data_IF_248493572287
#
_entry.id   IF_248493572287
#
_cell.length_a   1.000
_cell.length_b   1.000
_cell.length_c   1.000
_cell.angle_alpha   90.00
_cell.angle_beta   90.00
_cell.angle_gamma   90.00
#
_symmetry.space_group_name_H-M   'P 1'
#
loop_
_entity.id
_entity.type
_entity.pdbx_description
1 polymer ?
#
# COMPACT_ATOMS: atom_id res chain seq x y z
N UNK A 1 6.52 -22.45 30.41
CA UNK A 1 5.59 -20.86 30.73
C UNK A 1 6.06 -19.83 30.16
N UNK A 2 5.37 -19.67 28.96
CA UNK A 2 5.46 -18.42 27.90
C UNK A 2 4.85 -17.11 28.37
N UNK A 3 4.96 -16.18 28.28
CA UNK A 3 4.21 -14.94 28.76
C UNK A 3 3.27 -14.62 27.72
N UNK A 4 1.84 -14.65 28.03
CA UNK A 4 1.15 -14.68 26.98
C UNK A 4 0.90 -13.28 26.18
N UNK A 5 2.29 -12.40 26.49
CA UNK A 5 1.74 -10.98 26.30
C UNK A 5 2.33 -10.69 24.87
N UNK A 6 3.07 -11.82 24.44
CA UNK A 6 4.27 -11.70 22.89
C UNK A 6 3.41 -12.49 21.67
N UNK A 7 2.29 -12.85 22.20
CA UNK A 7 1.40 -13.33 20.84
C UNK A 7 0.51 -12.48 20.29
N UNK A 8 0.27 -11.19 20.46
CA UNK A 8 -0.37 -10.02 19.94
C UNK A 8 -0.03 -9.44 19.12
N UNK A 9 1.22 -9.60 18.58
CA UNK A 9 2.31 -8.56 17.66
C UNK A 9 1.84 -9.30 16.45
N UNK A 10 2.49 -10.55 16.52
CA UNK A 10 2.46 -11.54 15.22
C UNK A 10 1.48 -12.02 15.00
N UNK A 11 0.09 -12.15 15.48
CA UNK A 11 -0.94 -12.66 15.21
C UNK A 11 -2.10 -11.60 14.14
N UNK A 12 -1.77 -10.50 14.23
CA UNK A 12 -2.25 -9.24 13.93
C UNK A 12 -1.95 -9.11 12.55
N UNK A 13 -0.57 -9.69 11.91
CA UNK A 13 0.31 -9.01 10.43
C UNK A 13 -0.36 -10.18 10.41
N UNK A 14 -0.10 -11.81 10.73
CA UNK A 14 -0.75 -13.42 10.05
C UNK A 14 -2.12 -13.35 10.10
N UNK A 15 -2.77 -12.59 10.38
CA UNK A 15 -4.52 -12.38 10.42
C UNK A 15 -5.05 -11.74 9.14
N UNK A 16 -4.44 -10.57 8.59
CA UNK A 16 -4.28 -10.36 7.26
C UNK A 16 -3.88 -10.46 6.25
N UNK A 17 -3.05 -11.72 6.78
CA UNK A 17 -1.89 -12.32 5.37
C UNK A 17 -3.49 -13.27 4.18
N UNK A 18 -3.99 -13.67 4.95
CA UNK A 18 -5.09 -14.86 4.69
C UNK A 18 -6.49 -14.74 4.10
N UNK A 19 -6.78 -13.32 4.46
CA UNK A 19 -8.41 -13.20 4.16
C UNK A 19 -8.25 -12.01 3.42
N UNK A 20 -7.00 -11.41 3.03
CA UNK A 20 -6.93 -10.00 2.31
C UNK A 20 -6.38 -10.94 0.74
N UNK A 21 -5.75 -11.94 0.68
CA UNK A 21 -5.51 -12.98 -0.45
C UNK A 21 -6.42 -13.39 -1.15
N UNK A 22 -7.46 -13.27 -0.73
CA UNK A 22 -8.58 -14.11 -1.31
C UNK A 22 -9.86 -13.02 -2.07
N UNK A 23 -10.30 -12.05 -1.42
CA UNK A 23 -10.94 -11.10 -2.18
C UNK A 23 -10.19 -10.43 -2.85
N UNK A 24 -9.22 -10.43 -3.35
CA UNK A 24 -8.98 -9.29 -4.07
C UNK A 24 -8.62 -10.24 -5.82
N UNK A 25 -8.71 -11.77 -5.45
CA UNK A 25 -8.61 -12.53 -6.54
C UNK A 25 -9.52 -12.96 -7.38
N UNK A 26 -10.92 -12.52 -7.05
CA UNK A 26 -12.45 -12.51 -7.36
C UNK A 26 -12.64 -11.81 -8.61
N UNK A 27 -12.02 -10.27 -8.34
CA UNK A 27 -12.10 -9.55 -9.85
C UNK A 27 -11.50 -9.56 -11.01
N UNK A 28 -10.21 -10.01 -11.09
CA UNK A 28 -9.26 -10.24 -12.10
C UNK A 28 -9.40 -11.17 -13.08
N UNK A 29 -10.32 -11.44 -13.98
CA UNK A 29 -10.37 -12.60 -15.26
C UNK A 29 -9.45 -11.13 -16.33
N UNK A 30 -8.28 -12.08 -16.67
CA UNK A 30 -7.40 -11.55 -17.96
C UNK A 30 -6.18 -11.44 -18.23
N UNK A 31 -5.75 -12.34 -18.02
CA UNK A 31 -4.49 -12.41 -18.53
C UNK A 31 -3.04 -11.71 -18.28
N UNK A 32 -2.24 -11.76 -17.30
CA UNK A 32 -0.87 -12.06 -17.47
C UNK A 32 -0.26 -11.98 -15.31
N UNK A 33 0.13 -13.15 -15.90
CA UNK A 33 0.66 -13.14 -14.59
C UNK A 33 1.33 -12.32 -13.72
N UNK A 34 2.13 -11.89 -15.12
CA UNK A 34 3.71 -11.16 -14.34
C UNK A 34 3.18 -9.55 -14.19
N UNK A 35 1.49 -9.25 -14.55
CA UNK A 35 1.14 -8.21 -14.19
C UNK A 35 0.30 -7.89 -13.24
N UNK A 36 -0.46 -8.91 -12.83
CA UNK A 36 -1.40 -8.73 -11.14
C UNK A 36 -0.01 -8.89 -10.27
N UNK A 37 1.23 -10.02 -10.33
CA UNK A 37 2.02 -9.89 -9.32
C UNK A 37 2.90 -8.72 -9.16
N UNK A 38 3.49 -7.99 -10.33
CA UNK A 38 4.10 -6.67 -10.01
C UNK A 38 2.85 -5.87 -9.75
N UNK A 39 1.67 -5.58 -9.88
CA UNK A 39 0.61 -4.85 -9.10
C UNK A 39 0.46 -4.70 -7.36
N UNK A 40 0.39 -6.15 -7.42
CA UNK A 40 0.58 -6.77 -5.76
C UNK A 40 1.92 -5.98 -4.90
N UNK A 41 3.23 -6.45 -5.86
CA UNK A 41 4.22 -5.96 -4.95
C UNK A 41 4.26 -4.30 -5.05
N UNK A 42 4.15 -3.73 -6.34
CA UNK A 42 4.04 -2.07 -6.10
C UNK A 42 2.90 -1.68 -5.14
N UNK A 43 1.56 -1.85 -5.01
CA UNK A 43 1.01 -2.15 -4.18
C UNK A 43 1.38 -2.19 -2.48
N UNK A 44 2.06 -3.36 -2.40
CA UNK A 44 1.98 -3.25 -0.84
C UNK A 44 3.19 -2.70 -1.00
N UNK A 45 4.56 -2.16 -1.54
CA UNK A 45 5.19 -1.42 -1.36
C UNK A 45 4.71 0.11 -0.96
N UNK A 46 4.12 0.58 -1.62
CA UNK A 46 3.40 1.81 -1.50
C UNK A 46 2.83 1.84 0.12
N UNK A 47 2.21 0.53 0.00
CA UNK A 47 1.18 0.49 1.62
C UNK A 47 2.39 0.79 2.76
N UNK A 48 3.45 0.05 2.94
CA UNK A 48 4.12 -0.46 3.56
C UNK A 48 4.87 1.31 3.82
N UNK A 49 5.37 2.13 2.79
CA UNK A 49 5.66 3.51 2.85
C UNK A 49 4.80 4.49 3.88
N UNK A 50 3.54 4.15 3.21
CA UNK A 50 2.31 4.88 3.73
C UNK A 50 2.16 4.61 4.93
N UNK A 51 2.34 3.56 6.11
CA UNK A 51 2.31 2.95 7.37
C UNK A 51 3.29 3.66 7.74
N UNK A 52 4.84 3.31 7.40
CA UNK A 52 5.74 4.11 8.12
C UNK A 52 5.82 5.76 8.02
N UNK A 53 5.05 6.23 7.11
CA UNK A 53 5.05 8.29 7.49
C UNK A 53 4.09 7.92 8.16
N UNK A 54 2.89 7.37 8.35
CA UNK A 54 1.65 7.67 9.55
C UNK A 54 2.28 6.97 10.84
N UNK A 55 3.17 5.88 11.06
CA UNK A 55 3.62 5.92 12.49
C UNK A 55 4.68 7.07 12.83
N UNK A 56 5.40 7.81 11.35
CA UNK A 56 5.63 9.13 12.27
C UNK A 56 5.26 10.27 12.74
N UNK A 57 3.69 10.26 12.17
CA UNK A 57 2.82 11.18 12.90
C UNK A 57 2.02 10.88 14.05
N UNK A 58 2.28 9.71 14.46
CA UNK A 58 1.53 8.37 15.50
C UNK A 58 2.63 9.01 16.68
N UNK A 59 3.50 8.79 16.24
CA UNK A 59 4.84 9.20 17.22
C UNK A 59 4.93 10.80 17.96
N UNK A 60 4.67 11.47 17.01
CA UNK A 60 4.27 12.96 17.17
C UNK A 60 3.50 13.01 18.29
N UNK A 61 2.50 12.65 17.46
CA UNK A 61 0.69 12.77 18.50
C UNK A 61 0.92 12.60 19.91
N UNK A 62 1.65 11.04 20.22
CA UNK A 62 1.74 10.44 21.16
C UNK A 62 2.74 11.28 22.27
N UNK A 63 4.08 12.19 21.57
CA UNK A 63 4.77 12.85 22.10
C UNK A 63 4.23 14.38 22.58
N UNK A 64 2.87 14.73 21.95
CA UNK A 64 1.88 15.60 22.07
C UNK A 64 2.64 17.07 20.68
N UNK A 65 3.25 16.55 20.07
CA UNK A 65 3.63 17.37 19.05
C UNK A 65 2.73 16.81 17.72
N UNK A 66 1.96 18.07 17.88
CA UNK A 66 0.69 18.01 16.51
C UNK A 66 0.67 19.41 15.92
N UNK A 67 2.11 20.08 16.04
CA UNK A 67 2.08 21.76 14.96
C UNK A 67 3.79 21.92 15.45
N UNK A 68 3.96 23.11 13.73
CA UNK A 68 5.54 22.84 13.99
C UNK A 68 6.54 22.40 12.82
N UNK A 69 7.17 22.60 12.97
CA UNK A 69 8.12 22.20 11.76
C UNK A 69 8.53 20.69 11.71
N UNK A 70 8.75 19.98 13.10
CA UNK A 70 8.39 18.41 13.09
C UNK A 70 7.14 17.81 12.65
N UNK A 71 5.98 18.27 12.58
CA UNK A 71 4.74 17.87 12.50
C UNK A 71 4.47 18.08 10.86
N UNK A 72 4.84 19.64 10.30
CA UNK A 72 5.07 19.98 8.99
C UNK A 72 5.76 18.77 8.12
N UNK A 73 6.74 18.10 8.47
CA UNK A 73 7.61 17.04 7.64
C UNK A 73 7.19 15.74 7.83
N UNK A 74 6.53 15.41 8.89
CA UNK A 74 5.72 14.30 9.15
C UNK A 74 4.45 14.42 8.30
N UNK A 75 3.16 15.50 8.37
CA UNK A 75 2.28 15.28 7.76
C UNK A 75 2.76 15.59 6.40
N UNK A 76 3.87 16.15 5.51
CA UNK A 76 3.98 16.33 4.27
C UNK A 76 4.19 15.32 3.72
N UNK A 77 5.11 14.15 4.27
CA UNK A 77 5.94 12.93 4.31
C UNK A 77 4.45 11.83 4.86
N UNK A 78 3.02 11.88 5.00
CA UNK A 78 2.54 11.22 4.97
C UNK A 78 1.38 11.45 3.80
N UNK A 79 0.98 12.55 3.58
CA UNK A 79 0.43 13.36 2.70
C UNK A 79 1.15 12.62 0.85
N UNK A 80 2.05 13.23 0.86
CA UNK A 80 2.87 12.90 -0.44
C UNK A 80 3.09 11.17 -0.84
N UNK A 81 3.34 10.54 0.68
CA UNK A 81 2.86 8.47 0.34
C UNK A 81 1.56 8.53 0.08
N UNK A 82 0.33 8.90 0.31
CA UNK A 82 -0.72 8.32 0.01
C UNK A 82 -1.28 8.73 -1.10
N UNK A 83 -0.54 10.10 -1.84
CA UNK A 83 -0.70 10.65 -2.65
C UNK A 83 -0.41 9.80 -3.92
N UNK A 84 0.93 9.29 -3.50
CA UNK A 84 1.88 8.01 -4.60
C UNK A 84 0.50 6.94 -4.49
N UNK A 85 -0.03 6.41 -3.48
CA UNK A 85 -0.59 5.52 -3.53
C UNK A 85 -1.85 5.69 -4.23
N UNK A 86 -2.05 6.68 -4.30
CA UNK A 86 -3.59 7.25 -4.56
C UNK A 86 -3.61 7.16 -6.10
N UNK A 87 -2.25 7.78 -6.59
CA UNK A 87 -2.03 8.01 -8.01
C UNK A 87 -1.88 6.38 -8.83
N UNK A 88 -1.36 5.41 -8.54
CA UNK A 88 -1.13 3.89 -8.49
C UNK A 88 -2.17 3.26 -8.37
N UNK A 89 -3.24 3.78 -7.49
CA UNK A 89 -4.50 2.80 -7.52
C UNK A 89 -5.64 2.81 -8.66
N UNK A 90 -5.63 4.25 -8.61
CA UNK A 90 -6.59 5.14 -9.97
C UNK A 90 -5.63 5.22 -11.30
N UNK A 91 -4.60 4.33 -11.76
CA UNK A 91 -3.81 4.66 -12.66
C UNK A 91 -4.77 4.24 -13.83
N UNK A 92 -4.98 4.90 -14.78
CA UNK A 92 -5.80 4.27 -16.01
C UNK A 92 -5.35 3.18 -16.77
N UNK A 93 -5.78 2.10 -16.43
CA UNK A 93 -5.72 0.87 -17.72
C UNK A 93 -5.52 1.09 -19.09
N UNK A 94 -4.83 1.10 -19.28
CA UNK A 94 -4.50 1.97 -20.65
C UNK A 94 -4.76 0.38 -21.49
N UNK A 95 -6.07 0.32 -22.43
CA UNK A 95 -5.94 -0.63 -23.38
C UNK A 95 -4.83 -0.83 -24.07
N UNK A 96 -3.73 -0.96 -24.53
CA UNK A 96 -2.95 -0.66 -25.67
C UNK A 96 -3.76 -1.01 -27.45
N UNK A 97 -4.03 -0.52 -28.20
CA UNK A 97 -5.08 -0.61 -29.16
C UNK A 97 -4.24 -2.02 -29.98
N UNK A 98 -4.89 -3.19 -30.33
CA UNK A 98 -4.31 -3.91 -30.93
C UNK A 98 -4.50 -3.95 -32.46
N UNK A 99 -4.20 -2.99 -32.80
CA UNK A 99 -4.75 -2.47 -34.69
C UNK A 99 -3.75 -1.02 -34.94
N UNK A 100 -2.17 -1.61 -35.14
CA UNK A 100 -1.49 -0.55 -35.99
C UNK A 100 -1.70 -1.64 -37.50
N UNK A 101 -2.32 -1.26 -38.37
CA UNK A 101 -2.05 -2.33 -39.06
C UNK A 101 -1.06 -2.02 -39.93
N UNK A 102 0.21 -2.86 -40.74
CA UNK A 102 1.14 -2.95 -41.39
C UNK A 102 0.82 -1.46 -42.44
N UNK A 103 1.39 -0.87 -42.33
CA UNK A 103 2.00 -0.05 -43.45
C UNK A 103 2.72 -0.80 -44.48
N UNK A 104 2.08 -0.98 -45.97
CA UNK A 104 2.55 -1.47 -47.34
C UNK A 104 2.09 -2.55 -47.07
#
# INVERSE_FOLDING_TARGET
MVRPDELAGTAVLNRLSDDCYSMVVISAQGTNMASIDDFRVESHKLLLELDAATMGMMQLVSSRVVSGPAWDVASKRQHDAYACWDAFMNAPLVPVPVNCPPAI
#
